data_IF_836717390137
#
_entry.id   IF_836717390137
#
_cell.length_a   1.000
_cell.length_b   1.000
_cell.length_c   1.000
_cell.angle_alpha   90.00
_cell.angle_beta   90.00
_cell.angle_gamma   90.00
#
_symmetry.space_group_name_H-M   'P 1'
#
loop_
_entity.id
_entity.type
_entity.pdbx_description
1 polymer ?
#
# COMPACT_ATOMS: atom_id res chain seq x y z
N UNK A 1 -27.81 -9.87 0.56
CA UNK A 1 -27.45 -8.28 0.11
C UNK A 1 -25.50 -7.92 0.42
N UNK A 2 -24.70 -7.85 -0.86
CA UNK A 2 -23.56 -7.51 0.08
C UNK A 2 -23.81 -6.34 0.45
N UNK A 3 -23.12 -6.31 1.93
CA UNK A 3 -23.21 -4.74 2.24
C UNK A 3 -21.57 -4.01 2.06
N UNK A 4 -22.23 -2.55 1.54
CA UNK A 4 -21.62 -1.49 0.59
C UNK A 4 -21.21 -0.19 1.92
N UNK A 5 -19.72 -0.24 1.89
CA UNK A 5 -19.91 0.74 2.47
C UNK A 5 -18.96 1.41 1.93
N UNK A 6 -19.21 3.01 1.78
CA UNK A 6 -18.24 4.41 0.83
C UNK A 6 -17.38 5.01 1.76
N UNK A 7 -16.21 4.86 1.60
CA UNK A 7 -15.15 5.91 2.52
C UNK A 7 -14.74 6.45 1.26
N UNK A 8 -14.48 8.03 2.14
CA UNK A 8 -13.32 9.11 1.26
C UNK A 8 -12.30 8.46 0.97
N UNK A 9 -11.75 9.12 0.09
CA UNK A 9 -10.42 8.54 -1.05
C UNK A 9 -9.13 8.94 0.21
N UNK A 10 -9.47 10.48 0.65
CA UNK A 10 -8.46 10.98 1.95
C UNK A 10 -8.52 9.94 2.69
N UNK A 11 -9.55 9.70 3.19
CA UNK A 11 -9.65 8.76 4.67
C UNK A 11 -8.53 7.53 4.38
N UNK A 12 -8.90 6.76 3.13
CA UNK A 12 -8.54 5.69 2.99
C UNK A 12 -6.92 5.87 2.94
N UNK A 13 -6.74 6.65 1.79
CA UNK A 13 -5.27 7.12 1.67
C UNK A 13 -4.38 7.16 3.05
N UNK A 14 -5.09 8.21 3.80
CA UNK A 14 -4.43 8.19 5.37
C UNK A 14 -4.15 7.23 6.09
N UNK A 15 -5.39 5.87 5.78
CA UNK A 15 -5.48 5.06 7.07
C UNK A 15 -4.00 3.69 6.09
N UNK A 16 -3.84 3.82 4.60
CA UNK A 16 -2.94 2.93 3.86
C UNK A 16 -1.73 3.49 4.50
N UNK A 17 -1.02 4.69 4.59
CA UNK A 17 -0.35 5.06 5.11
C UNK A 17 -0.15 4.98 6.28
N UNK A 18 -1.05 4.93 7.54
CA UNK A 18 -0.62 4.42 8.89
C UNK A 18 -0.47 3.01 8.81
N UNK A 19 -1.00 2.06 7.94
CA UNK A 19 -0.49 0.84 8.10
C UNK A 19 0.44 0.12 7.46
N UNK A 20 1.13 1.08 6.79
CA UNK A 20 2.63 0.63 6.14
C UNK A 20 3.46 1.31 7.19
N UNK A 21 3.31 2.73 8.06
CA UNK A 21 4.22 3.05 9.19
C UNK A 21 4.25 2.09 10.44
N UNK A 22 2.74 1.50 10.50
CA UNK A 22 2.76 0.77 11.91
C UNK A 22 3.80 -0.76 11.44
N UNK A 23 3.91 -1.08 10.16
CA UNK A 23 4.78 -1.98 9.82
C UNK A 23 6.16 -1.43 9.73
N UNK A 24 6.48 -0.49 10.25
CA UNK A 24 8.29 -0.03 10.58
C UNK A 24 8.36 -0.16 9.05
N UNK A 25 7.93 0.78 8.07
CA UNK A 25 7.94 1.21 6.67
C UNK A 25 8.10 2.71 6.77
N UNK A 26 9.34 2.93 6.23
CA UNK A 26 9.74 4.54 6.27
C UNK A 26 8.49 5.55 5.67
N UNK A 27 8.22 6.53 6.54
CA UNK A 27 6.87 7.34 5.68
C UNK A 27 7.05 7.76 4.46
N UNK A 28 8.44 8.08 4.08
CA UNK A 28 8.34 8.48 2.60
C UNK A 28 8.09 7.19 2.00
N UNK A 29 8.03 6.33 1.84
CA UNK A 29 8.02 5.05 1.48
C UNK A 29 6.71 4.61 1.84
N UNK A 30 5.95 4.96 2.53
CA UNK A 30 4.19 4.55 3.23
C UNK A 30 3.53 5.36 2.23
N UNK A 31 3.89 6.70 1.78
CA UNK A 31 2.83 7.97 1.44
C UNK A 31 3.06 7.07 -0.54
N UNK A 32 4.38 6.89 -0.94
CA UNK A 32 4.13 6.51 -2.06
C UNK A 32 3.38 4.87 -2.63
N UNK A 33 3.44 4.72 -1.43
CA UNK A 33 2.58 2.97 -1.67
C UNK A 33 1.82 3.78 -1.58
N UNK A 34 1.17 3.98 -0.51
CA UNK A 34 -0.62 4.65 -0.59
C UNK A 34 -0.85 5.27 -1.86
N UNK A 35 -0.25 5.99 -2.50
CA UNK A 35 -0.62 6.74 -3.36
C UNK A 35 -0.76 6.36 -4.63
N UNK A 36 -0.11 5.02 -4.90
CA UNK A 36 -0.11 4.08 -6.04
C UNK A 36 -1.59 2.94 -5.91
N UNK A 37 -1.25 2.92 -4.14
CA UNK A 37 -2.53 1.52 -4.78
C UNK A 37 -3.59 2.86 -4.61
N UNK A 38 -4.04 3.81 -4.09
CA UNK A 38 -5.46 4.83 -4.08
C UNK A 38 -5.70 5.10 -5.34
N UNK A 39 -4.74 5.53 -6.22
CA UNK A 39 -4.76 6.03 -7.26
C UNK A 39 -5.51 4.37 -8.39
N UNK A 40 -5.26 3.29 -8.16
CA UNK A 40 -6.02 2.16 -8.44
C UNK A 40 -7.49 1.89 -8.52
N UNK A 41 -8.20 2.54 -6.85
CA UNK A 41 -9.04 2.63 -6.62
C UNK A 41 -9.73 4.13 -7.17
N UNK A 42 -9.14 4.69 -7.26
CA UNK A 42 -9.57 6.23 -8.16
C UNK A 42 -9.97 6.03 -9.40
N UNK A 43 -9.40 4.90 -9.76
CA UNK A 43 -9.52 5.05 -11.28
C UNK A 43 -10.55 3.63 -11.61
N UNK A 44 -11.07 2.65 -11.07
CA UNK A 44 -12.21 2.12 -10.85
C UNK A 44 -10.93 0.34 -11.03
N UNK A 45 -9.89 0.10 -10.62
CA UNK A 45 -9.22 -0.74 -10.93
C UNK A 45 -9.30 -1.70 -9.50
N UNK A 46 -10.64 -2.14 -8.93
CA UNK A 46 -10.35 -2.75 -7.69
C UNK A 46 -9.59 -3.88 -7.15
N UNK A 47 -8.91 -4.60 -8.26
CA UNK A 47 -8.02 -5.72 -8.34
C UNK A 47 -6.67 -5.21 -7.56
N UNK A 48 -6.53 -3.79 -7.92
CA UNK A 48 -5.28 -3.35 -7.56
C UNK A 48 -4.76 -2.11 -6.61
N UNK A 49 -6.17 -1.90 -5.98
CA UNK A 49 -6.40 -0.78 -5.05
C UNK A 49 -6.54 -1.65 -3.59
N UNK A 50 -7.38 -0.67 -2.80
CA UNK A 50 -6.84 -0.88 -0.92
C UNK A 50 -7.51 -2.67 -0.92
N UNK A 51 -7.89 -3.23 -1.91
CA UNK A 51 -8.22 -4.25 -1.70
C UNK A 51 -7.48 -5.86 -1.41
N UNK A 52 -6.04 -5.36 -1.73
CA UNK A 52 -5.01 -5.91 -1.97
C UNK A 52 -3.88 -5.40 -0.56
N UNK A 53 -4.05 -4.36 0.05
CA UNK A 53 -3.37 -3.66 1.44
C UNK A 53 -3.49 -4.77 2.16
N UNK A 54 -3.89 -5.61 2.80
CA UNK A 54 -4.13 -6.56 3.78
C UNK A 54 -3.29 -8.47 3.17
N UNK A 55 -3.64 -8.77 1.99
CA UNK A 55 -3.30 -9.68 1.59
C UNK A 55 -1.85 -9.94 0.96
N UNK A 56 -2.11 -8.83 0.19
CA UNK A 56 -0.66 -8.23 -0.63
C UNK A 56 0.27 -7.57 0.26
N UNK A 57 -0.14 -6.99 0.95
CA UNK A 57 1.38 -5.88 2.04
C UNK A 57 1.38 -6.05 2.78
N UNK A 58 0.24 -5.96 4.06
CA UNK A 58 0.49 -6.03 5.18
C UNK A 58 1.15 -7.38 5.27
N UNK A 59 0.08 -8.39 5.32
CA UNK A 59 -0.01 -10.12 5.60
C UNK A 59 1.99 -10.56 5.20
N UNK A 60 2.58 -10.08 3.98
CA UNK A 60 3.56 -10.62 3.15
C UNK A 60 4.73 -9.92 4.05
N UNK A 61 4.64 -8.51 4.15
CA UNK A 61 5.60 -7.86 5.17
C UNK A 61 5.78 -8.41 6.27
N UNK A 62 4.59 -8.73 7.18
CA UNK A 62 5.21 -9.43 8.53
C UNK A 62 5.25 -11.17 8.43
N UNK A 63 5.13 -11.20 7.10
CA UNK A 63 5.83 -12.64 6.74
C UNK A 63 6.91 -12.73 6.37
N UNK A 64 8.05 -11.93 6.13
CA UNK A 64 9.13 -11.44 5.86
C UNK A 64 9.38 -11.67 4.22
N UNK A 65 8.07 -12.01 3.41
CA UNK A 65 7.93 -11.99 2.34
C UNK A 65 8.81 -10.76 1.10
N UNK A 66 8.15 -9.82 1.83
CA UNK A 66 8.48 -8.33 1.18
C UNK A 66 9.23 -7.59 2.35
N UNK A 67 10.31 -7.13 1.61
CA UNK A 67 11.02 -6.04 2.92
C UNK A 67 10.35 -4.71 3.33
N UNK A 68 10.30 -4.50 4.16
CA UNK A 68 10.12 -3.13 4.84
C UNK A 68 10.77 -2.08 4.00
N UNK A 69 10.53 -1.23 3.47
CA UNK A 69 11.67 -0.94 2.14
C UNK A 69 12.34 0.31 3.10
N UNK A 70 13.31 1.01 1.68
CA UNK A 70 14.45 0.78 1.16
C UNK A 70 15.64 -0.23 0.83
N UNK A 71 15.14 -0.53 0.21
CA UNK A 71 15.88 -1.51 -1.15
C UNK A 71 17.10 -0.65 -1.49
N UNK A 72 17.61 -0.63 -1.71
CA UNK A 72 18.84 0.00 -2.19
C UNK A 72 19.13 -0.35 -3.70
N UNK A 73 18.54 0.26 -4.60
CA UNK A 73 18.83 0.37 -6.10
C UNK A 73 19.95 0.68 -6.54
N UNK A 74 20.82 -0.07 -7.14
CA UNK A 74 22.11 -0.11 -8.08
C UNK A 74 22.03 0.18 -9.11
N UNK A 75 22.51 1.23 -9.69
CA UNK A 75 22.30 1.53 -11.38
C UNK A 75 23.72 0.00 -11.55
N UNK A 76 23.20 -0.67 -12.72
CA UNK A 76 24.55 -1.44 -12.69
C UNK A 76 24.52 -0.87 -14.80
N UNK A 77 25.55 -0.52 -15.13
CA UNK A 77 26.15 -0.27 -16.70
C UNK A 77 26.96 -1.30 -17.24
N UNK A 78 25.97 -2.47 -17.70
CA UNK A 78 26.69 -3.08 -18.72
C UNK A 78 27.79 -2.70 -19.74
#
# INVERSE_FOLDING_TARGET
MEEIAWVDFDILEQFMVDVFAGLDVPVEDAEICADVIITSDKRGIDSHGVQRLKPMYYDRIRKGQQLRARAKRKIVMA
#
